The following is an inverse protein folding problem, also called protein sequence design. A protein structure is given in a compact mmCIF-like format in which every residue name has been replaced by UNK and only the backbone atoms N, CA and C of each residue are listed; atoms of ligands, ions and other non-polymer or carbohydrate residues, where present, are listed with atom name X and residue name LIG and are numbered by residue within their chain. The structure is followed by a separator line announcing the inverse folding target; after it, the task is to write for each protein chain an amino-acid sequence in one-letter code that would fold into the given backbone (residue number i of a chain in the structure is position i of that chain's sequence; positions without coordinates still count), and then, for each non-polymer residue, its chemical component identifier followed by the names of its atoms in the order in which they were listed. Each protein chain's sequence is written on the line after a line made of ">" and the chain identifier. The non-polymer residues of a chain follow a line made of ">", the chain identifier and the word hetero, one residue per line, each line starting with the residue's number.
data_IF_277952974811
#
_entry.id   IF_277952974811
#
_cell.length_a   1.000
_cell.length_b   1.000
_cell.length_c   1.000
_cell.angle_alpha   90.00
_cell.angle_beta   90.00
_cell.angle_gamma   90.00
#
_symmetry.space_group_name_H-M   'P 1'
#
loop_
_entity.id
_entity.type
_entity.pdbx_description
1 polymer ?
#
# COMPACT_ATOMS: atom_id res chain seq x y z
N UNK A 1 -12.90 24.19 -11.51
CA UNK A 1 -12.55 24.22 -12.77
C UNK A 1 -13.37 22.95 -13.32
N UNK A 2 -14.30 22.92 -14.13
CA UNK A 2 -14.39 21.26 -14.73
C UNK A 2 -15.33 22.22 -16.08
N UNK A 3 -14.85 21.23 -17.23
CA UNK A 3 -15.17 21.81 -18.76
C UNK A 3 -15.92 22.86 -19.09
N UNK A 4 -15.42 23.84 -19.32
CA UNK A 4 -16.14 25.53 -20.15
C UNK A 4 -16.08 24.87 -21.60
N UNK A 5 -16.74 23.62 -22.01
CA UNK A 5 -17.37 23.77 -23.71
C UNK A 5 -18.64 24.12 -23.47
N UNK A 6 -18.76 25.43 -24.06
CA UNK A 6 -20.15 25.75 -23.82
C UNK A 6 -21.22 25.74 -24.15
N UNK A 7 -21.45 24.66 -24.73
CA UNK A 7 -22.66 24.51 -25.69
C UNK A 7 -23.07 22.52 -25.46
N UNK A 8 -22.37 22.01 -24.31
CA UNK A 8 -23.13 20.52 -24.44
C UNK A 8 -23.56 20.04 -23.23
N UNK A 9 -25.23 19.64 -23.89
CA UNK A 9 -26.21 19.52 -22.76
C UNK A 9 -26.09 18.52 -22.21
N UNK A 10 -26.86 18.21 -20.82
CA UNK A 10 -26.65 17.36 -20.18
C UNK A 10 -26.86 15.71 -21.04
N UNK A 11 -27.83 15.99 -21.96
CA UNK A 11 -28.17 14.47 -22.97
C UNK A 11 -27.58 14.22 -23.25
N UNK A 12 -26.42 15.19 -24.16
CA UNK A 12 -25.70 15.02 -25.34
C UNK A 12 -24.21 14.15 -24.30
N UNK A 13 -24.12 14.92 -23.26
CA UNK A 13 -22.94 14.21 -22.32
C UNK A 13 -23.35 12.91 -21.54
N UNK A 14 -24.81 12.64 -21.47
CA UNK A 14 -24.94 11.11 -21.13
C UNK A 14 -24.87 10.34 -21.97
N UNK A 15 -25.28 10.55 -23.71
CA UNK A 15 -25.27 9.72 -24.85
C UNK A 15 -23.53 9.63 -24.56
N UNK A 16 -22.84 10.46 -24.33
CA UNK A 16 -21.07 10.53 -24.63
C UNK A 16 -20.70 9.36 -23.43
N UNK A 17 -21.80 9.70 -22.44
CA UNK A 17 -20.59 8.84 -21.36
C UNK A 17 -21.25 7.46 -21.49
N UNK A 18 -22.24 6.93 -22.07
CA UNK A 18 -22.56 6.04 -22.41
C UNK A 18 -22.35 5.16 -23.62
N UNK A 19 -21.42 5.84 -24.60
CA UNK A 19 -21.01 5.34 -25.67
C UNK A 19 -19.35 5.03 -25.28
N UNK A 20 -18.67 5.75 -24.16
CA UNK A 20 -17.58 5.47 -23.49
C UNK A 20 -17.91 4.29 -22.83
N UNK A 21 -18.99 3.99 -22.04
CA UNK A 21 -19.34 2.27 -21.11
C UNK A 21 -19.43 1.23 -22.10
N UNK A 22 -19.94 1.57 -23.64
CA UNK A 22 -20.04 0.75 -24.04
C UNK A 22 -18.51 0.28 -25.03
N UNK A 23 -18.12 1.26 -25.56
CA UNK A 23 -16.43 1.14 -25.98
C UNK A 23 -15.30 0.24 -24.78
N UNK A 24 -15.32 0.35 -23.41
CA UNK A 24 -14.91 -0.04 -22.15
C UNK A 24 -15.27 -1.38 -21.99
N UNK A 25 -16.66 -1.90 -22.53
CA UNK A 25 -17.18 -3.59 -22.58
C UNK A 25 -16.45 -3.86 -23.87
N UNK A 26 -16.93 -3.74 -24.97
CA UNK A 26 -16.53 -3.89 -26.38
C UNK A 26 -14.79 -4.41 -25.88
N UNK A 27 -14.32 -3.76 -25.63
CA UNK A 27 -12.58 -3.79 -25.38
C UNK A 27 -12.32 -5.08 -24.83
N UNK A 28 -13.47 -5.14 -23.86
CA UNK A 28 -13.12 -6.64 -22.62
C UNK A 28 -12.43 -6.01 -21.61
N UNK A 29 -12.02 -4.57 -21.40
CA UNK A 29 -10.75 -3.74 -20.45
C UNK A 29 -11.25 -4.45 -18.66
N UNK A 30 -10.10 -4.69 -18.18
CA UNK A 30 -9.84 -4.95 -16.64
C UNK A 30 -11.12 -4.42 -16.24
N UNK A 31 -11.90 -5.19 -15.14
CA UNK A 31 -12.86 -4.80 -14.33
C UNK A 31 -12.32 -3.25 -13.64
N UNK A 32 -11.31 -3.72 -12.90
CA UNK A 32 -10.61 -2.31 -12.08
C UNK A 32 -10.26 -1.31 -13.18
N UNK A 33 -10.02 -1.52 -14.49
CA UNK A 33 -9.93 -0.39 -15.60
C UNK A 33 -11.34 0.32 -15.48
N UNK A 34 -12.32 -0.30 -16.10
CA UNK A 34 -13.64 -0.11 -16.23
C UNK A 34 -14.15 1.09 -15.36
N UNK A 35 -13.73 0.08 -14.38
CA UNK A 35 -14.51 0.63 -12.19
C UNK A 35 -13.89 2.76 -12.79
N UNK A 36 -12.74 2.71 -12.79
CA UNK A 36 -12.12 3.56 -12.10
C UNK A 36 -12.40 4.81 -13.37
N UNK A 37 -12.38 4.49 -15.08
CA UNK A 37 -12.86 5.50 -15.99
C UNK A 37 -14.85 5.51 -15.62
N UNK A 38 -15.42 4.69 -15.02
CA UNK A 38 -16.80 5.29 -14.56
C UNK A 38 -16.88 5.93 -13.36
N UNK A 39 -16.21 5.47 -12.80
CA UNK A 39 -15.93 6.54 -11.36
C UNK A 39 -15.67 7.71 -11.91
N UNK A 40 -14.87 8.06 -12.72
CA UNK A 40 -14.39 9.55 -13.23
C UNK A 40 -15.43 9.77 -14.13
N UNK A 41 -16.62 9.34 -15.09
CA UNK A 41 -17.49 9.68 -15.81
C UNK A 41 -18.77 10.09 -14.74
N UNK A 42 -19.02 9.12 -13.68
CA UNK A 42 -19.79 9.58 -12.74
C UNK A 42 -19.83 10.68 -11.57
N UNK A 43 -18.82 10.74 -11.66
CA UNK A 43 -18.23 11.43 -10.22
C UNK A 43 -17.34 13.42 -10.57
N UNK A 44 -17.09 12.93 -11.21
CA UNK A 44 -16.05 14.08 -11.93
C UNK A 44 -16.57 15.08 -13.27
N UNK A 45 -17.01 14.18 -13.79
CA UNK A 45 -17.69 14.83 -15.36
C UNK A 45 -19.42 15.18 -14.80
N UNK A 46 -19.76 16.15 -14.42
CA UNK A 46 -20.93 16.60 -13.90
C UNK A 46 -21.61 16.66 -14.78
N UNK A 47 -23.26 16.47 -14.67
CA UNK A 47 -24.38 16.83 -15.41
C UNK A 47 -24.51 18.03 -14.29
N UNK A 48 -25.50 18.97 -15.28
CA UNK A 48 -26.10 20.19 -14.50
C UNK A 48 -27.05 19.92 -13.94
N UNK A 49 -28.27 18.88 -14.40
CA UNK A 49 -29.44 18.34 -13.82
C UNK A 49 -28.96 17.46 -12.70
N UNK A 50 -28.91 16.81 -11.58
CA UNK A 50 -28.66 15.70 -10.86
C UNK A 50 -29.51 14.99 -11.02
N UNK A 51 -30.87 14.77 -11.57
CA UNK A 51 -31.17 13.74 -12.27
C UNK A 51 -30.34 13.14 -13.02
N UNK A 52 -29.92 13.49 -13.98
CA UNK A 52 -29.67 12.80 -15.07
C UNK A 52 -28.82 11.89 -14.98
N UNK A 53 -27.62 12.05 -13.70
CA UNK A 53 -26.81 11.18 -13.33
C UNK A 53 -27.57 9.71 -12.68
N UNK A 54 -28.89 10.06 -12.32
CA UNK A 54 -29.98 9.35 -11.64
C UNK A 54 -30.40 7.79 -13.17
N UNK A 55 -30.67 9.15 -14.42
CA UNK A 55 -31.37 8.93 -15.59
C UNK A 55 -29.56 7.53 -16.30
N UNK A 56 -28.47 8.13 -16.05
CA UNK A 56 -27.41 7.45 -16.72
C UNK A 56 -26.87 6.03 -15.95
N UNK A 57 -27.39 6.10 -15.21
CA UNK A 57 -26.50 5.10 -13.92
C UNK A 57 -28.04 3.82 -14.13
N UNK A 58 -29.41 4.27 -14.41
CA UNK A 58 -30.62 3.22 -14.98
C UNK A 58 -30.47 2.84 -16.39
N UNK A 59 -29.56 3.54 -17.10
CA UNK A 59 -29.34 3.44 -18.59
C UNK A 59 -28.38 1.77 -18.43
N UNK A 60 -26.97 2.11 -17.82
CA UNK A 60 -25.98 1.40 -17.90
C UNK A 60 -26.01 0.16 -17.58
N UNK A 61 -27.39 0.21 -16.37
CA UNK A 61 -27.89 -1.15 -14.96
C UNK A 61 -28.63 -2.35 -16.17
N UNK A 62 -29.88 -1.29 -17.00
CA UNK A 62 -30.74 -2.29 -17.98
C UNK A 62 -29.30 -2.72 -19.25
N UNK A 63 -28.70 -1.80 -19.33
CA UNK A 63 -27.74 -2.77 -20.66
C UNK A 63 -27.13 -3.90 -20.46
N UNK A 64 -27.02 -4.22 -18.75
CA UNK A 64 -26.30 -5.32 -18.56
C UNK A 64 -27.39 -6.48 -18.09
N UNK A 65 -27.73 -6.51 -18.14
CA UNK A 65 -29.33 -7.45 -17.93
C UNK A 65 -28.71 -8.65 -16.54
N UNK A 66 -27.85 -7.84 -15.68
CA UNK A 66 -27.45 -8.18 -14.55
C UNK A 66 -27.25 -7.09 -13.68
N UNK A 67 -27.93 -7.36 -12.43
CA UNK A 67 -27.51 -6.34 -11.25
C UNK A 67 -26.16 -5.89 -11.05
N UNK A 68 -24.96 -5.39 -11.94
CA UNK A 68 -24.31 -4.84 -11.76
C UNK A 68 -24.30 -3.67 -10.25
N UNK A 69 -25.22 -3.17 -10.51
CA UNK A 69 -26.20 -1.58 -10.21
C UNK A 69 -26.57 -2.21 -8.69
N UNK A 70 -26.26 -3.45 -7.77
CA UNK A 70 -26.46 -3.17 -6.24
C UNK A 70 -25.44 -2.05 -6.19
N UNK A 71 -25.57 -1.08 -6.03
CA UNK A 71 -25.89 0.06 -5.35
C UNK A 71 -23.86 0.64 -5.30
N UNK A 72 -23.58 1.75 -6.26
CA UNK A 72 -22.70 2.78 -6.12
C UNK A 72 -22.22 3.26 -4.62
N UNK A 73 -22.99 2.75 -4.12
CA UNK A 73 -23.05 3.31 -2.34
C UNK A 73 -22.34 2.04 -1.87
N UNK A 74 -22.75 0.98 -2.00
CA UNK A 74 -22.04 -0.25 -1.37
C UNK A 74 -20.66 -0.63 -1.81
N UNK A 75 -20.66 -0.41 -3.15
CA UNK A 75 -19.15 -0.36 -3.71
C UNK A 75 -18.21 0.45 -3.46
N UNK A 76 -18.87 1.63 -3.02
CA UNK A 76 -17.84 2.83 -2.25
C UNK A 76 -17.77 2.33 -1.26
N UNK A 77 -18.34 1.85 -0.57
CA UNK A 77 -18.46 0.78 1.07
C UNK A 77 -17.18 0.19 1.30
N UNK A 78 -17.53 -0.70 0.04
CA UNK A 78 -16.58 -1.92 -0.22
C UNK A 78 -15.11 -1.34 -0.26
N UNK A 79 -14.74 -0.51 -1.68
CA UNK A 79 -13.88 0.19 -2.00
C UNK A 79 -13.09 0.70 -0.69
N UNK A 80 -13.74 1.33 -0.06
CA UNK A 80 -13.20 1.97 1.71
C UNK A 80 -12.71 1.01 2.43
N UNK A 81 -13.57 -0.03 2.64
CA UNK A 81 -13.45 -1.02 3.72
C UNK A 81 -11.89 -1.69 2.99
N UNK A 82 -11.79 -2.03 1.66
CA UNK A 82 -10.59 -3.01 1.19
C UNK A 82 -9.33 -1.73 1.23
N UNK A 83 -9.76 -0.49 1.27
CA UNK A 83 -8.64 0.20 1.10
C UNK A 83 -8.02 0.58 2.26
N UNK A 84 -9.26 0.18 3.41
CA UNK A 84 -8.72 0.65 4.98
C UNK A 84 -8.13 -0.56 5.72
N UNK A 85 -8.57 -1.73 5.14
CA UNK A 85 -7.63 -3.37 5.36
C UNK A 85 -6.36 -3.07 4.80
N UNK A 86 -6.10 -2.87 3.72
CA UNK A 86 -4.85 -2.49 2.91
C UNK A 86 -4.00 -2.07 3.83
N UNK A 87 -4.48 -0.85 4.09
CA UNK A 87 -3.71 0.24 5.03
C UNK A 87 -2.97 -0.44 6.26
N UNK A 88 -4.08 -0.98 6.75
CA UNK A 88 -4.08 -1.89 8.11
C UNK A 88 -2.92 -2.70 8.03
N UNK A 89 -2.76 -3.85 7.09
CA UNK A 89 -1.83 -4.60 6.37
C UNK A 89 -0.48 -4.34 6.53
N UNK A 90 -0.66 -3.06 5.86
CA UNK A 90 1.14 -2.70 5.52
C UNK A 90 1.37 -1.75 6.49
N UNK A 91 0.41 -1.04 7.15
CA UNK A 91 1.02 -0.19 8.55
C UNK A 91 1.48 -1.16 9.79
N UNK A 92 0.85 -2.48 9.59
CA UNK A 92 1.24 -3.57 11.01
C UNK A 92 2.27 -3.97 10.30
N UNK A 93 2.50 -4.69 8.96
CA UNK A 93 3.20 -5.01 8.56
C UNK A 93 4.98 -4.12 8.97
N UNK A 94 4.48 -2.93 8.34
CA UNK A 94 6.17 -1.77 8.40
C UNK A 94 6.41 -1.99 10.11
N UNK A 95 5.18 -1.65 10.72
CA UNK A 95 5.50 -1.90 12.44
C UNK A 95 5.93 -3.46 12.69
N UNK A 96 5.51 -4.46 12.56
CA UNK A 96 6.24 -5.31 12.84
C UNK A 96 7.76 -5.07 12.01
N UNK A 97 7.78 -4.93 11.05
CA UNK A 97 9.57 -5.39 10.80
C UNK A 97 10.29 -4.29 11.04
N UNK A 98 9.75 -2.88 11.65
CA UNK A 98 10.34 -2.23 12.41
C UNK A 98 10.85 -2.56 13.74
N UNK A 99 9.98 -3.40 14.17
CA UNK A 99 9.94 -4.16 15.77
C UNK A 99 11.05 -5.26 15.88
N UNK A 100 10.83 -5.55 14.96
CA UNK A 100 11.74 -7.40 14.59
C UNK A 100 13.09 -6.58 14.64
N UNK A 101 13.32 -5.03 13.57
CA UNK A 101 14.69 -4.69 13.50
C UNK A 101 15.48 -3.97 14.66
N UNK A 102 14.72 -4.04 15.46
CA UNK A 102 14.64 -2.41 16.89
C UNK A 102 15.45 -4.33 18.24
N UNK A 103 14.60 -5.20 18.10
CA UNK A 103 14.70 -6.85 18.42
C UNK A 103 16.51 -7.27 18.33
N UNK A 104 16.90 -7.23 16.80
CA UNK A 104 17.74 -7.62 16.56
C UNK A 104 18.83 -6.53 16.40
N UNK A 105 18.18 -5.81 16.88
CA UNK A 105 19.51 -4.63 17.15
C UNK A 105 20.08 -4.60 18.42
N UNK A 106 19.45 -4.69 19.41
CA UNK A 106 19.19 -4.73 20.47
C UNK A 106 20.23 -6.17 21.08
N UNK A 107 19.75 -6.96 20.53
CA UNK A 107 20.57 -8.22 20.70
C UNK A 107 21.71 -8.16 20.21
N UNK A 108 21.88 -7.84 19.13
CA UNK A 108 23.42 -7.57 18.55
C UNK A 108 24.26 -6.64 19.84
N UNK A 109 23.48 -5.46 20.03
CA UNK A 109 24.30 -4.62 21.16
C UNK A 109 24.52 -5.54 22.11
N UNK A 110 23.56 -6.23 22.98
CA UNK A 110 23.90 -6.72 24.06
C UNK A 110 24.89 -7.95 23.65
N UNK A 111 25.27 -8.54 22.89
CA UNK A 111 25.91 -9.64 22.21
C UNK A 111 27.58 -9.11 21.94
N UNK A 112 27.45 -7.34 21.79
CA UNK A 112 28.74 -6.57 21.50
C UNK A 112 29.30 -6.35 22.64
N UNK A 113 28.47 -6.27 23.97
CA UNK A 113 28.84 -5.74 25.16
C UNK A 113 29.34 -6.68 25.72
N UNK A 114 28.83 -8.16 25.67
CA UNK A 114 29.15 -9.42 26.46
C UNK A 114 30.55 -9.88 25.64
N UNK A 115 30.50 -9.56 24.44
CA UNK A 115 32.15 -9.95 23.62
C UNK A 115 33.22 -8.87 24.27
N UNK A 116 32.95 -7.69 24.71
CA UNK A 116 33.55 -6.73 24.85
C UNK A 116 34.01 -6.44 26.55
N UNK A 117 33.46 -7.40 27.39
CA UNK A 117 33.43 -7.35 28.36
C UNK A 117 34.42 -8.71 29.02
N UNK A 118 33.95 -10.04 27.92
CA UNK A 118 35.16 -10.95 28.05
C UNK A 118 36.34 -10.95 27.64
N UNK A 119 36.49 -10.24 26.30
CA UNK A 119 38.02 -9.53 26.03
C UNK A 119 39.05 -9.14 26.85
N UNK A 120 38.29 -7.29 27.19
CA UNK A 120 38.21 -6.43 28.09
C UNK A 120 38.80 -6.84 29.65
N UNK A 121 38.08 -7.60 30.25
CA UNK A 121 37.89 -7.77 31.65
C UNK A 121 38.53 -9.41 32.10
N UNK A 122 38.34 -9.97 30.97
CA UNK A 122 38.72 -11.48 31.56
C UNK A 122 39.43 -11.98 30.47
N UNK A 123 40.26 -11.21 29.34
CA UNK A 123 41.21 -11.59 28.15
C UNK A 123 40.90 -12.68 27.45
N UNK A 124 40.16 -12.67 27.26
CA UNK A 124 39.56 -14.23 26.00
C UNK A 124 40.55 -14.15 25.01
N UNK A 125 40.53 -15.42 24.48
CA UNK A 125 41.11 -15.44 22.79
C UNK A 125 40.00 -15.35 22.13
N UNK A 126 40.10 -15.03 20.68
CA UNK A 126 38.78 -14.58 19.55
C UNK A 126 37.89 -16.09 19.97
N UNK A 127 38.76 -17.18 19.74
CA UNK A 127 38.07 -18.25 19.67
C UNK A 127 37.20 -18.89 21.21
N UNK A 128 38.02 -18.19 22.12
CA UNK A 128 37.08 -18.59 23.48
C UNK A 128 36.09 -17.71 23.79
N UNK A 129 36.17 -15.95 23.39
CA UNK A 129 34.57 -15.30 23.13
C UNK A 129 33.59 -15.78 22.66
N UNK A 130 34.45 -15.94 21.29
CA UNK A 130 33.08 -16.65 19.97
C UNK A 130 32.36 -18.02 20.59
N UNK A 131 33.03 -18.77 21.50
CA UNK A 131 32.31 -19.77 22.02
C UNK A 131 31.70 -19.65 23.30
N UNK A 132 31.95 -18.90 23.71
CA UNK A 132 31.34 -18.24 25.20
C UNK A 132 30.44 -17.21 25.12
N UNK A 133 29.79 -16.45 24.06
CA UNK A 133 29.24 -15.79 23.63
C UNK A 133 28.01 -16.22 22.46
N UNK A 134 28.45 -17.29 21.94
CA UNK A 134 27.53 -17.91 21.13
C UNK A 134 27.64 -17.05 19.79
N UNK A 135 28.92 -16.91 19.27
CA UNK A 135 28.77 -15.52 18.11
C UNK A 135 29.59 -16.35 17.48
N UNK A 136 29.95 -15.53 16.11
CA UNK A 136 31.11 -15.91 14.97
C UNK A 136 32.61 -15.64 15.50
N UNK A 137 33.80 -16.41 14.88
CA UNK A 137 35.13 -15.39 15.41
C UNK A 137 35.11 -13.98 14.67
N UNK A 138 34.92 -14.10 13.14
CA UNK A 138 34.66 -12.84 12.79
C UNK A 138 33.85 -11.56 13.66
N UNK A 139 32.84 -12.11 13.94
CA UNK A 139 32.18 -11.20 14.58
C UNK A 139 33.42 -10.52 16.00
N UNK A 140 33.58 -11.14 16.66
CA UNK A 140 34.66 -10.87 17.62
C UNK A 140 35.74 -9.74 17.56
N UNK A 141 36.24 -10.66 16.24
CA UNK A 141 37.80 -10.10 15.81
C UNK A 141 37.21 -8.34 14.92
N UNK A 142 35.64 -8.57 14.76
CA UNK A 142 35.25 -6.52 14.13
C UNK A 142 35.36 -6.28 15.70
N UNK A 143 34.49 -6.36 16.77
CA UNK A 143 34.35 -5.99 17.57
C UNK A 143 35.74 -5.62 18.60
N UNK A 144 36.76 -6.47 18.55
CA UNK A 144 38.18 -6.04 19.02
C UNK A 144 38.97 -4.93 18.17
N UNK A 145 38.98 -5.20 16.85
CA UNK A 145 38.96 -3.81 15.97
C UNK A 145 38.23 -2.72 16.27
N UNK A 146 36.99 -2.50 16.48
CA UNK A 146 36.28 -1.30 17.27
C UNK A 146 37.01 -1.16 18.28
N UNK A 147 37.39 -2.31 19.48
CA UNK A 147 37.95 -1.26 20.97
C UNK A 147 39.09 -1.03 20.29
N UNK A 148 39.88 -1.64 19.57
CA UNK A 148 41.51 -0.66 19.33
C UNK A 148 41.06 0.49 18.57
N UNK A 149 40.93 0.96 17.76
CA UNK A 149 40.08 2.19 17.55
C UNK A 149 39.85 3.48 18.79
N UNK A 150 39.10 2.97 19.19
CA UNK A 150 38.43 3.83 20.15
C UNK A 150 39.34 3.92 21.59
N UNK A 151 40.34 3.00 21.28
CA UNK A 151 42.12 3.09 22.55
C UNK A 151 43.11 4.11 22.23
N UNK A 152 42.90 4.64 20.48
CA UNK A 152 43.70 5.11 19.67
C UNK A 152 43.13 7.13 19.77
#
# INVERSE_FOLDING_TARGET
>A
MAIRHKDITDEELKTIKLDLYDEMMKRKMEKSVRQGIYDFLAYYVSFENPQMLRIFEEEVENKLGRSITVGTREYLLEKAKNEGVMLGVKTERANSEKLLAEERKKVLETKYEVVSNLILDFGFTDEQAAKAAEVTVDFVQKVRADLAKKKN
#
